data_IF_428001687785
#
_entry.id   IF_428001687785
#
_cell.length_a   1.000
_cell.length_b   1.000
_cell.length_c   1.000
_cell.angle_alpha   90.00
_cell.angle_beta   90.00
_cell.angle_gamma   90.00
#
_symmetry.space_group_name_H-M   'P 1'
#
loop_
_entity.id
_entity.type
_entity.pdbx_description
1 polymer ?
#
# COMPACT_ATOMS: atom_id res chain seq x y z
N UNK A 1 18.92 -20.90 30.58
CA UNK A 1 17.63 -19.93 30.50
C UNK A 1 16.53 -20.09 31.00
N UNK A 2 15.48 -19.25 31.65
CA UNK A 2 15.11 -19.49 33.00
C UNK A 2 13.85 -19.55 31.69
N UNK A 3 12.45 -20.66 31.99
CA UNK A 3 11.40 -20.64 31.24
C UNK A 3 10.46 -20.55 32.28
N UNK A 4 9.77 -19.25 31.81
CA UNK A 4 8.43 -18.91 32.38
C UNK A 4 7.00 -18.94 31.79
N UNK A 5 6.45 -19.92 32.52
CA UNK A 5 5.32 -21.00 31.72
C UNK A 5 3.84 -19.52 31.46
N UNK A 6 4.02 -17.86 31.51
CA UNK A 6 3.04 -17.09 31.26
C UNK A 6 3.39 -16.65 29.61
N UNK A 7 4.71 -16.83 29.47
CA UNK A 7 5.17 -16.90 27.79
C UNK A 7 4.82 -17.91 26.78
N UNK A 8 4.30 -18.76 27.12
CA UNK A 8 3.89 -20.24 26.19
C UNK A 8 3.30 -19.77 24.54
N UNK A 9 4.42 -19.88 23.87
CA UNK A 9 4.16 -19.39 22.49
C UNK A 9 4.72 -18.24 22.26
N UNK A 10 5.68 -17.69 22.95
CA UNK A 10 6.70 -16.71 22.48
C UNK A 10 7.80 -17.40 22.06
N UNK A 11 8.48 -16.82 20.84
CA UNK A 11 9.75 -17.40 20.54
C UNK A 11 10.82 -16.57 21.22
N UNK A 12 11.88 -17.22 21.76
CA UNK A 12 13.11 -16.32 22.45
C UNK A 12 13.63 -15.69 21.28
N UNK A 13 14.16 -14.43 20.90
CA UNK A 13 14.77 -13.77 20.47
C UNK A 13 16.39 -14.06 21.58
N UNK A 14 17.14 -15.26 20.52
CA UNK A 14 18.97 -15.75 21.23
C UNK A 14 19.60 -13.65 20.60
N UNK A 15 19.97 -12.86 21.78
CA UNK A 15 20.95 -11.97 21.66
C UNK A 15 21.59 -13.10 22.32
N UNK A 16 22.98 -12.84 21.51
CA UNK A 16 24.04 -13.96 22.09
C UNK A 16 24.61 -13.84 23.84
N UNK A 17 24.73 -15.11 24.15
CA UNK A 17 25.21 -15.36 25.40
C UNK A 17 25.91 -13.80 26.38
N UNK A 18 26.86 -13.63 25.72
CA UNK A 18 27.88 -12.66 25.93
C UNK A 18 27.48 -11.08 26.51
N UNK A 19 25.71 -10.80 25.82
CA UNK A 19 24.97 -9.81 26.26
C UNK A 19 23.73 -10.11 28.15
N UNK A 20 24.51 -11.23 28.20
CA UNK A 20 23.06 -11.78 28.97
C UNK A 20 23.52 -10.79 30.69
N UNK A 21 25.08 -10.93 31.11
CA UNK A 21 25.43 -10.15 32.19
C UNK A 21 26.01 -9.12 32.41
N UNK A 22 25.88 -8.16 31.08
CA UNK A 22 26.18 -6.58 30.88
C UNK A 22 25.51 -5.80 31.64
N UNK A 23 25.57 -4.78 32.74
CA UNK A 23 24.58 -3.70 33.42
C UNK A 23 24.60 -3.32 32.19
N UNK A 24 23.03 -2.69 32.01
CA UNK A 24 22.60 -1.98 30.65
C UNK A 24 21.80 -1.10 31.33
N UNK A 25 22.25 0.25 31.17
CA UNK A 25 20.77 1.28 31.53
C UNK A 25 19.53 1.32 31.10
N UNK A 26 18.41 1.15 31.72
CA UNK A 26 17.06 1.09 31.22
C UNK A 26 17.04 2.12 30.55
N UNK A 27 16.27 1.94 29.23
CA UNK A 27 16.27 2.47 27.90
C UNK A 27 15.20 3.40 28.18
N UNK A 28 14.03 3.46 28.96
CA UNK A 28 13.15 4.43 29.11
C UNK A 28 13.22 5.19 30.57
N UNK A 29 14.33 4.86 31.70
CA UNK A 29 13.98 5.24 32.93
C UNK A 29 15.46 6.03 33.24
N UNK A 30 15.53 7.12 33.66
CA UNK A 30 16.73 7.43 34.19
C UNK A 30 17.42 6.91 35.03
N UNK A 31 18.67 6.45 35.34
CA UNK A 31 19.30 6.02 36.53
C UNK A 31 18.98 5.01 37.02
N UNK A 32 18.02 4.00 36.32
CA UNK A 32 17.97 2.89 36.33
C UNK A 32 18.66 2.23 35.38
N UNK A 33 19.07 0.69 35.75
CA UNK A 33 20.07 -0.02 35.46
C UNK A 33 19.31 -1.75 35.70
N UNK A 34 19.52 -2.51 34.75
CA UNK A 34 18.78 -3.89 34.22
C UNK A 34 20.53 -4.62 34.16
N UNK A 35 20.15 -6.04 34.55
CA UNK A 35 20.92 -7.22 34.05
C UNK A 35 19.95 -8.25 34.03
N UNK A 36 20.64 -9.17 33.24
CA UNK A 36 20.01 -10.62 32.96
C UNK A 36 18.43 -10.79 31.78
N UNK A 37 19.16 -9.94 31.20
CA UNK A 37 18.08 -9.53 29.99
C UNK A 37 17.92 -10.92 29.32
N UNK A 38 16.71 -11.34 29.41
CA UNK A 38 15.92 -12.52 28.33
C UNK A 38 14.66 -12.01 27.52
N UNK A 39 14.85 -11.86 26.81
CA UNK A 39 13.79 -10.93 25.37
C UNK A 39 13.31 -12.20 24.39
N UNK A 40 11.78 -11.92 24.34
CA UNK A 40 10.96 -12.59 23.76
C UNK A 40 10.10 -12.12 22.84
N UNK A 41 9.87 -12.50 21.61
CA UNK A 41 8.84 -12.41 20.61
C UNK A 41 7.77 -12.67 20.35
N UNK A 42 6.51 -12.30 19.83
CA UNK A 42 5.71 -12.78 20.09
C UNK A 42 4.94 -12.51 18.81
N UNK A 43 5.14 -12.42 17.42
CA UNK A 43 4.83 -11.39 16.00
C UNK A 43 5.52 -10.19 15.92
N UNK A 44 4.02 -8.92 16.23
CA UNK A 44 4.89 -7.95 16.73
C UNK A 44 5.17 -7.57 17.84
N UNK A 45 4.81 -8.06 19.06
CA UNK A 45 4.95 -8.20 20.65
C UNK A 45 6.32 -8.39 20.54
N UNK A 46 6.85 -7.63 21.30
CA UNK A 46 8.14 -7.74 22.28
C UNK A 46 8.21 -7.75 23.92
N UNK A 47 8.91 -8.34 24.57
CA UNK A 47 8.58 -8.03 25.78
C UNK A 47 10.05 -8.14 26.44
N UNK A 48 10.72 -7.80 27.67
CA UNK A 48 12.14 -7.93 28.20
C UNK A 48 12.03 -8.60 29.77
N UNK A 49 12.37 -9.53 29.68
CA UNK A 49 12.75 -10.49 31.35
C UNK A 49 13.89 -9.49 31.78
N UNK A 50 13.90 -9.05 33.02
CA UNK A 50 15.29 -8.37 33.74
C UNK A 50 14.88 -8.56 35.23
N UNK A 51 16.21 -8.09 35.98
CA UNK A 51 16.57 -7.82 37.07
C UNK A 51 16.99 -6.58 37.36
N UNK A 52 16.47 -5.53 38.18
CA UNK A 52 16.91 -4.17 38.33
C UNK A 52 18.39 -4.13 39.22
N UNK A 53 19.17 -3.22 38.99
CA UNK A 53 20.48 -3.35 39.86
C UNK A 53 20.90 -1.61 39.76
N UNK A 54 21.80 -1.27 40.17
CA UNK A 54 22.18 -0.33 40.65
C UNK A 54 23.23 -0.05 39.04
N UNK A 55 24.47 0.73 38.61
CA UNK A 55 25.14 0.74 37.58
C UNK A 55 26.17 -0.05 37.65
N UNK A 56 26.70 -0.47 39.28
CA UNK A 56 27.79 -1.76 39.59
C UNK A 56 27.27 -3.28 39.43
N UNK A 57 25.95 -3.39 39.28
CA UNK A 57 25.16 -4.02 38.93
C UNK A 57 25.21 -4.78 39.95
N UNK A 58 24.90 -4.29 41.11
CA UNK A 58 24.52 -4.88 42.24
C UNK A 58 22.50 -4.34 42.49
N UNK A 59 22.02 -5.36 43.11
CA UNK A 59 20.38 -5.74 42.91
C UNK A 59 19.76 -4.62 43.30
N UNK A 60 18.64 -4.11 42.99
CA UNK A 60 17.89 -3.20 43.45
C UNK A 60 17.06 -3.95 44.62
N UNK A 61 16.99 -4.06 45.96
CA UNK A 61 15.91 -4.55 46.67
C UNK A 61 16.15 -6.11 47.25
N UNK A 62 16.06 -5.83 48.77
CA UNK A 62 16.54 -6.49 50.13
C UNK A 62 15.79 -7.55 50.37
N UNK A 63 16.78 -8.71 50.49
CA UNK A 63 16.16 -9.95 51.23
C UNK A 63 16.03 -11.26 50.23
N UNK A 64 17.41 -11.21 50.04
CA UNK A 64 17.36 -13.04 49.20
C UNK A 64 16.25 -13.37 48.21
N UNK A 65 14.96 -12.28 47.17
CA UNK A 65 14.23 -12.76 45.84
C UNK A 65 15.22 -11.92 45.26
N UNK A 66 15.53 -12.32 44.14
CA UNK A 66 16.18 -12.31 42.74
C UNK A 66 14.31 -11.97 42.22
N UNK A 67 13.83 -10.82 42.18
CA UNK A 67 13.12 -10.41 41.51
C UNK A 67 13.25 -9.71 40.16
N UNK A 68 12.84 -10.31 38.91
CA UNK A 68 12.57 -10.64 37.61
C UNK A 68 10.86 -9.31 37.35
N UNK A 69 11.43 -8.91 36.32
CA UNK A 69 10.77 -7.40 35.98
C UNK A 69 10.20 -7.67 34.43
N UNK A 70 8.99 -7.94 33.97
CA UNK A 70 8.72 -7.96 32.59
C UNK A 70 8.50 -6.65 32.37
N UNK A 71 8.96 -6.03 30.97
CA UNK A 71 9.07 -4.99 30.26
C UNK A 71 8.70 -4.70 28.75
N UNK A 72 7.78 -4.06 28.95
CA UNK A 72 7.37 -3.97 27.23
C UNK A 72 8.30 -3.47 26.18
N UNK A 73 8.89 -3.86 25.09
CA UNK A 73 9.67 -3.16 24.16
C UNK A 73 9.01 -2.74 22.85
N UNK A 74 7.66 -2.81 22.91
CA UNK A 74 7.32 -2.20 21.74
C UNK A 74 7.44 -0.96 21.89
N UNK A 75 7.37 -0.42 20.58
CA UNK A 75 7.84 0.96 19.58
C UNK A 75 6.87 1.20 18.61
N UNK A 76 6.41 2.34 18.21
CA UNK A 76 5.98 2.62 16.79
C UNK A 76 6.11 4.46 16.64
N UNK A 77 6.55 4.68 15.89
CA UNK A 77 6.44 6.15 14.93
C UNK A 77 7.24 7.05 16.24
N UNK A 78 8.66 6.17 16.99
CA UNK A 78 9.05 7.25 17.89
C UNK A 78 7.89 7.10 19.91
N UNK A 79 7.52 6.29 19.71
CA UNK A 79 6.23 6.32 20.76
C UNK A 79 6.90 4.70 21.45
N UNK A 80 6.70 4.51 22.54
CA UNK A 80 7.49 3.62 23.55
C UNK A 80 6.33 3.05 24.19
N UNK A 81 6.65 1.67 24.68
CA UNK A 81 5.64 0.96 25.44
C UNK A 81 6.06 1.49 26.89
N UNK A 82 5.74 1.97 28.13
CA UNK A 82 6.14 2.31 29.35
C UNK A 82 5.46 1.42 30.16
N UNK A 83 4.82 0.20 29.63
CA UNK A 83 4.87 -0.83 30.77
C UNK A 83 5.59 -1.56 31.33
N UNK A 84 5.74 -1.89 33.03
CA UNK A 84 7.08 -2.81 33.52
C UNK A 84 5.84 -3.47 34.72
N UNK A 85 6.05 -4.35 35.01
CA UNK A 85 5.56 -4.75 36.12
C UNK A 85 6.52 -5.90 36.58
N UNK A 86 6.65 -6.23 38.18
CA UNK A 86 7.24 -7.73 38.89
C UNK A 86 6.70 -9.09 38.41
N UNK A 87 7.48 -9.95 38.25
CA UNK A 87 7.16 -11.09 37.23
C UNK A 87 5.85 -11.55 38.38
N UNK A 88 6.23 -11.49 39.67
CA UNK A 88 5.28 -12.15 40.89
C UNK A 88 3.69 -11.41 40.87
N UNK A 89 3.69 -10.35 40.53
CA UNK A 89 2.27 -9.33 39.91
C UNK A 89 1.71 -9.69 38.62
N UNK A 90 2.10 -10.21 38.10
CA UNK A 90 1.44 -10.33 36.72
C UNK A 90 0.37 -11.29 36.52
N UNK A 91 -0.80 -11.23 36.67
CA UNK A 91 -2.10 -12.26 36.30
C UNK A 91 -2.31 -12.44 34.98
N UNK A 92 -1.64 -11.40 33.69
CA UNK A 92 -1.37 -11.93 32.29
C UNK A 92 -0.06 -11.43 31.89
N UNK A 93 0.29 -11.93 30.66
CA UNK A 93 1.46 -11.29 29.93
C UNK A 93 0.82 -10.39 28.85
N UNK A 94 -0.47 -10.05 28.86
CA UNK A 94 -1.16 -8.99 28.17
C UNK A 94 -1.23 -7.72 28.95
N UNK A 95 -1.48 -6.63 28.16
CA UNK A 95 -1.43 -5.50 28.60
C UNK A 95 -2.55 -3.91 27.67
N UNK A 96 -3.72 -4.22 28.46
CA UNK A 96 -4.90 -3.71 27.52
C UNK A 96 -4.12 -2.63 26.06
N UNK A 97 -3.70 -1.44 26.76
CA UNK A 97 -3.09 -0.22 26.20
C UNK A 97 -1.44 -0.56 25.36
N UNK A 98 -1.37 -1.64 24.94
CA UNK A 98 0.54 -1.95 24.33
C UNK A 98 0.15 -1.19 23.11
N UNK A 99 1.10 -0.54 22.95
CA UNK A 99 1.38 0.44 21.84
C UNK A 99 1.53 -0.58 20.26
N UNK A 100 1.96 -1.85 20.46
CA UNK A 100 2.17 -2.64 19.63
C UNK A 100 0.42 -3.49 19.18
N UNK A 101 -0.18 -3.27 19.72
CA UNK A 101 -1.28 -3.30 19.24
C UNK A 101 -1.41 -2.50 18.03
N UNK A 102 -1.03 -0.90 17.88
CA UNK A 102 -1.26 -0.57 16.64
C UNK A 102 -0.49 -1.11 15.64
N UNK A 103 0.90 -1.62 15.86
CA UNK A 103 1.27 -2.30 14.59
C UNK A 103 0.75 -4.01 14.10
N UNK A 104 0.36 -4.51 15.54
CA UNK A 104 -0.60 -5.60 15.32
C UNK A 104 -1.74 -5.61 14.16
N UNK A 105 -2.98 -4.46 14.14
CA UNK A 105 -3.38 -4.01 13.10
C UNK A 105 -3.18 -3.73 11.99
N UNK A 106 -2.17 -3.04 11.89
CA UNK A 106 -1.45 -2.40 10.55
C UNK A 106 -0.66 -3.50 9.68
N UNK A 107 -0.15 -4.91 10.49
CA UNK A 107 0.53 -5.82 9.79
C UNK A 107 -1.03 -6.97 9.70
N UNK A 108 -1.88 -6.68 10.04
CA UNK A 108 -3.45 -7.45 9.60
C UNK A 108 -4.02 -6.81 8.22
N UNK A 109 -3.71 -5.26 8.13
CA UNK A 109 -4.15 -4.65 7.28
C UNK A 109 -3.51 -4.85 6.20
N UNK A 110 -2.44 -4.78 6.13
CA UNK A 110 -1.21 -4.84 4.93
C UNK A 110 -1.21 -6.39 4.66
N UNK A 111 -1.44 -7.72 5.32
CA UNK A 111 -1.55 -8.55 4.83
C UNK A 111 -2.95 -9.24 4.11
N UNK A 112 -4.25 -8.47 4.51
CA UNK A 112 -5.44 -8.49 3.95
C UNK A 112 -5.04 -7.81 2.61
N UNK A 113 -4.95 -6.99 2.48
CA UNK A 113 -4.96 -5.79 1.11
C UNK A 113 -3.99 -6.66 0.12
N UNK A 114 -2.69 -7.41 0.98
CA UNK A 114 -1.77 -8.24 -0.58
C UNK A 114 -2.94 -9.71 -1.01
N UNK A 115 -3.63 -9.84 -0.07
CA UNK A 115 -4.16 -11.36 -0.50
C UNK A 115 -4.93 -10.52 -1.78
N UNK A 116 -5.80 -9.63 -1.12
CA UNK A 116 -6.95 -8.94 -2.16
C UNK A 116 -6.32 -8.42 -3.46
N UNK A 117 -4.91 -7.83 -3.48
CA UNK A 117 -4.49 -7.50 -4.56
C UNK A 117 -4.29 -8.77 -5.77
N UNK A 118 -3.44 -10.22 -4.65
CA UNK A 118 -3.35 -11.08 -5.26
C UNK A 118 -4.63 -11.92 -5.86
N UNK A 119 -6.02 -12.00 -5.57
CA UNK A 119 -6.94 -11.93 -6.49
C UNK A 119 -7.40 -11.21 -7.24
N UNK A 120 -7.14 -10.04 -7.13
CA UNK A 120 -7.83 -8.86 -8.29
C UNK A 120 -6.65 -9.03 -9.62
N UNK A 121 -5.40 -9.53 -9.39
CA UNK A 121 -4.76 -9.42 -10.47
C UNK A 121 -5.71 -11.12 -11.33
N UNK A 122 -5.95 -12.04 -10.44
CA UNK A 122 -7.18 -13.19 -11.45
C UNK A 122 -7.99 -12.29 -12.63
N UNK A 123 -8.72 -11.79 -11.97
CA UNK A 123 -9.53 -10.66 -12.34
C UNK A 123 -8.78 -10.05 -14.06
N UNK A 124 -7.66 -9.31 -13.75
CA UNK A 124 -6.84 -8.05 -14.53
C UNK A 124 -5.91 -9.56 -15.35
N UNK A 125 -5.17 -10.17 -15.23
CA UNK A 125 -4.53 -10.94 -16.11
C UNK A 125 -5.11 -11.78 -16.91
N UNK A 126 -6.44 -12.94 -16.33
CA UNK A 126 -7.05 -13.68 -16.62
C UNK A 126 -8.51 -13.44 -17.27
N UNK A 127 -9.03 -12.43 -17.23
CA UNK A 127 -10.47 -11.67 -16.97
C UNK A 127 -11.26 -12.52 -16.41
N UNK A 128 -11.04 -13.37 -15.23
CA UNK A 128 -11.89 -13.78 -14.58
C UNK A 128 -12.96 -12.72 -13.94
N UNK A 129 -14.29 -13.15 -14.00
CA UNK A 129 -15.35 -11.87 -13.16
C UNK A 129 -15.10 -11.62 -11.51
N UNK A 130 -15.23 -10.43 -11.44
CA UNK A 130 -15.14 -10.08 -9.99
C UNK A 130 -15.95 -11.04 -9.27
N UNK A 131 -17.27 -11.50 -9.73
CA UNK A 131 -18.50 -12.41 -8.83
C UNK A 131 -17.57 -13.94 -8.51
N UNK A 132 -16.78 -14.00 -9.57
CA UNK A 132 -16.48 -15.56 -9.39
C UNK A 132 -15.08 -15.31 -8.41
N UNK A 133 -14.23 -14.47 -8.61
CA UNK A 133 -13.17 -14.07 -7.85
C UNK A 133 -13.65 -13.27 -5.98
N UNK A 134 -14.82 -13.24 -5.81
CA UNK A 134 -15.70 -13.35 -4.57
C UNK A 134 -16.39 -14.10 -4.13
N UNK A 135 -16.04 -15.47 -4.94
CA UNK A 135 -16.77 -16.44 -4.73
C UNK A 135 -16.75 -17.44 -3.26
N UNK A 136 -17.53 -17.94 -2.91
CA UNK A 136 -17.50 -19.42 -1.78
C UNK A 136 -16.13 -19.89 -2.51
N UNK A 137 -16.07 -20.42 -3.19
CA UNK A 137 -15.34 -21.63 -4.00
C UNK A 137 -13.67 -20.84 -3.63
N UNK A 138 -14.40 -19.37 -4.46
CA UNK A 138 -12.57 -18.97 -4.11
C UNK A 138 -12.45 -18.56 -3.06
N UNK A 139 -13.23 -18.21 -1.87
CA UNK A 139 -12.63 -17.98 -0.43
C UNK A 139 -12.12 -19.87 -0.14
N UNK A 140 -12.71 -20.76 -0.65
CA UNK A 140 -12.53 -22.36 -0.23
C UNK A 140 -10.78 -22.57 -0.75
N UNK A 141 -10.92 -22.07 -2.04
CA UNK A 141 -8.86 -22.24 -2.67
C UNK A 141 -8.29 -21.76 -1.81
N UNK A 142 -8.46 -20.30 -1.13
CA UNK A 142 -7.74 -19.64 -0.33
C UNK A 142 -7.13 -20.06 0.93
N UNK A 143 -8.99 -20.99 1.80
CA UNK A 143 -8.56 -22.03 2.87
C UNK A 143 -7.37 -22.65 2.58
N UNK A 144 -7.27 -23.59 1.86
CA UNK A 144 -6.54 -25.08 1.43
C UNK A 144 -5.29 -24.32 0.43
N UNK A 145 -4.65 -23.33 -0.14
CA UNK A 145 -3.88 -22.78 -0.51
C UNK A 145 -2.84 -22.15 0.75
N UNK A 146 -3.16 -21.50 1.35
CA UNK A 146 -3.15 -21.31 2.73
C UNK A 146 -2.50 -22.02 3.92
N UNK A 147 -3.51 -23.01 3.80
CA UNK A 147 -3.15 -23.93 5.21
C UNK A 147 -3.38 -23.55 5.89
N UNK A 148 -4.89 -23.01 6.21
CA UNK A 148 -4.99 -21.97 7.26
C UNK A 148 -5.13 -23.13 8.49
N UNK A 149 -6.26 -23.96 7.95
CA UNK A 149 -6.94 -25.05 9.24
C UNK A 149 -6.10 -25.51 10.01
N UNK A 150 -4.89 -26.26 9.34
CA UNK A 150 -3.58 -26.86 9.92
C UNK A 150 -2.55 -26.17 10.62
N UNK A 151 -2.48 -24.42 9.80
CA UNK A 151 -1.32 -23.76 11.03
C UNK A 151 -2.17 -22.97 12.18
N UNK A 152 -3.71 -22.94 12.24
CA UNK A 152 -4.22 -22.18 13.08
C UNK A 152 -5.68 -23.50 13.33
N UNK A 153 -5.55 -24.22 14.70
CA UNK A 153 -6.44 -25.57 14.30
C UNK A 153 -7.52 -25.57 15.61
N UNK A 154 -7.22 -24.07 16.30
CA UNK A 154 -8.67 -23.80 17.17
C UNK A 154 -9.18 -22.49 16.85
N UNK A 155 -9.05 -22.01 15.08
CA UNK A 155 -9.56 -20.50 14.69
C UNK A 155 -10.45 -21.12 13.47
N UNK A 156 -11.54 -20.25 12.85
CA UNK A 156 -12.44 -20.76 11.76
C UNK A 156 -11.39 -20.12 10.95
N UNK A 157 -11.09 -21.21 10.08
CA UNK A 157 -10.47 -20.71 8.33
C UNK A 157 -10.93 -19.23 8.14
N UNK A 158 -12.45 -19.63 7.87
CA UNK A 158 -13.50 -18.35 7.31
C UNK A 158 -12.96 -16.36 7.80
N UNK A 159 -12.45 -16.71 9.13
CA UNK A 159 -12.03 -15.64 10.16
C UNK A 159 -11.07 -14.60 9.91
N UNK A 160 -10.10 -15.75 9.89
CA UNK A 160 -8.50 -15.21 9.61
C UNK A 160 -8.60 -14.69 7.96
N UNK A 161 -9.77 -15.19 6.81
CA UNK A 161 -9.03 -14.49 5.58
C UNK A 161 -10.07 -13.11 5.21
N UNK A 162 -9.10 -12.02 4.86
CA UNK A 162 -9.51 -10.96 4.57
C UNK A 162 -11.29 -11.07 3.85
N UNK A 163 -12.12 -10.10 4.07
CA UNK A 163 -13.54 -10.06 3.56
C UNK A 163 -13.30 -9.75 2.00
N UNK A 164 -13.14 -10.44 1.27
CA UNK A 164 -12.78 -10.12 -0.26
C UNK A 164 -14.07 -9.79 -1.10
N UNK A 165 -14.44 -9.15 -1.69
CA UNK A 165 -15.96 -8.89 -2.57
C UNK A 165 -15.46 -8.38 -3.54
N UNK A 166 -16.53 -8.49 -4.61
CA UNK A 166 -16.20 -8.06 -5.79
C UNK A 166 -16.22 -6.67 -5.93
N UNK A 167 -16.64 -5.97 -4.89
CA UNK A 167 -16.36 -4.15 -4.90
C UNK A 167 -14.44 -3.79 -4.31
N UNK A 168 -14.67 -4.63 -3.49
CA UNK A 168 -12.98 -4.62 -3.01
C UNK A 168 -12.27 -5.16 -4.13
N UNK A 169 -12.17 -5.81 -4.89
CA UNK A 169 -11.34 -6.59 -5.80
C UNK A 169 -11.32 -5.70 -7.43
N UNK A 170 -12.07 -5.24 -7.39
CA UNK A 170 -12.54 -3.60 -8.34
C UNK A 170 -11.73 -2.38 -7.64
N UNK A 171 -11.73 -1.78 -6.58
CA UNK A 171 -11.01 -1.11 -5.88
C UNK A 171 -9.67 -1.36 -6.03
N UNK A 172 -9.21 -2.52 -5.62
CA UNK A 172 -7.82 -2.63 -5.71
C UNK A 172 -7.38 -2.80 -7.18
N UNK A 173 -8.02 -3.10 -8.15
CA UNK A 173 -7.50 -3.15 -9.54
C UNK A 173 -7.43 -1.56 -9.92
N UNK A 174 -8.59 -0.65 -9.41
CA UNK A 174 -8.09 0.55 -9.80
C UNK A 174 -7.18 1.28 -9.32
N UNK A 175 -7.04 1.12 -7.75
CA UNK A 175 -5.70 1.48 -7.14
C UNK A 175 -4.13 0.77 -7.59
N UNK A 176 -4.33 0.03 -8.00
CA UNK A 176 -3.20 -0.98 -8.32
C UNK A 176 -2.80 0.29 -9.52
N UNK A 177 -3.38 0.19 -10.67
CA UNK A 177 -3.58 0.57 -12.23
C UNK A 177 -3.07 2.52 -11.74
N UNK A 178 -3.59 3.09 -10.89
CA UNK A 178 -3.28 4.55 -10.64
C UNK A 178 -1.73 4.36 -9.66
N UNK A 179 -1.62 3.13 -9.46
CA UNK A 179 -0.06 3.59 -8.51
C UNK A 179 1.23 3.38 -9.59
N UNK A 180 0.66 1.81 -10.48
CA UNK A 180 1.52 1.90 -12.00
C UNK A 180 1.99 2.83 -12.93
N UNK A 181 0.30 3.60 -12.94
CA UNK A 181 0.31 4.86 -14.20
C UNK A 181 1.35 5.48 -13.53
N UNK A 182 1.50 5.84 -12.15
CA UNK A 182 2.04 6.86 -11.03
C UNK A 182 3.77 6.62 -11.54
N UNK A 183 4.09 5.08 -11.22
CA UNK A 183 5.38 4.96 -11.37
C UNK A 183 5.85 5.07 -13.03
N UNK A 184 5.00 5.04 -14.43
CA UNK A 184 5.08 5.59 -15.55
C UNK A 184 5.24 6.83 -15.68
N UNK A 185 4.47 7.40 -14.65
CA UNK A 185 4.82 8.83 -14.93
C UNK A 185 5.87 9.38 -14.50
N UNK A 186 6.61 9.11 -13.35
CA UNK A 186 8.16 9.33 -12.89
C UNK A 186 8.78 9.67 -13.98
N UNK A 187 8.98 9.28 -15.02
CA UNK A 187 10.23 9.67 -16.22
C UNK A 187 9.84 10.55 -16.55
N UNK A 188 9.02 11.70 -16.62
CA UNK A 188 8.48 12.84 -16.90
C UNK A 188 7.85 13.96 -16.12
N UNK A 189 8.48 13.76 -14.95
CA UNK A 189 8.63 14.48 -13.78
C UNK A 189 9.57 15.62 -13.99
N UNK A 190 10.24 17.21 -13.84
CA UNK A 190 10.61 18.26 -14.36
C UNK A 190 10.39 17.88 -15.65
N UNK A 191 9.61 17.28 -16.49
CA UNK A 191 9.64 18.11 -17.80
C UNK A 191 8.59 18.59 -18.82
N UNK A 192 8.57 19.60 -19.47
CA UNK A 192 7.96 19.55 -20.41
C UNK A 192 6.90 18.75 -21.40
N UNK A 193 6.04 18.06 -21.33
CA UNK A 193 5.42 17.24 -22.13
C UNK A 193 4.67 17.66 -22.98
N UNK A 194 3.87 16.94 -23.92
CA UNK A 194 2.98 17.49 -25.15
C UNK A 194 1.95 15.85 -24.88
N UNK A 195 0.18 16.50 -24.74
CA UNK A 195 -0.56 15.61 -24.81
C UNK A 195 -0.93 15.12 -26.13
N UNK A 196 -0.85 13.86 -26.80
CA UNK A 196 -2.12 13.21 -27.57
C UNK A 196 -3.38 12.84 -27.60
N UNK A 197 -4.57 14.25 -28.29
CA UNK A 197 -5.38 13.64 -28.06
C UNK A 197 -6.27 13.16 -29.23
N UNK A 198 -6.53 11.62 -29.40
CA UNK A 198 -7.05 10.54 -30.46
C UNK A 198 -8.79 10.09 -30.04
N UNK A 199 -9.20 11.03 -30.85
CA UNK A 199 -10.80 10.72 -30.42
C UNK A 199 -11.59 10.10 -31.79
N UNK A 200 -12.24 8.93 -31.20
CA UNK A 200 -12.70 8.40 -32.58
C UNK A 200 -14.22 7.62 -31.87
N UNK A 201 -15.06 7.09 -32.37
CA UNK A 201 -16.04 6.31 -32.34
C UNK A 201 -16.15 4.92 -32.16
N UNK A 202 -16.45 4.40 -30.72
CA UNK A 202 -16.47 2.55 -30.51
C UNK A 202 -18.15 2.33 -30.01
N UNK A 203 -17.89 1.84 -31.32
CA UNK A 203 -19.70 1.21 -31.04
C UNK A 203 -20.85 2.28 -30.45
N UNK A 204 -21.40 3.28 -30.92
CA UNK A 204 -21.53 4.95 -30.80
C UNK A 204 -21.29 5.56 -30.06
N UNK A 205 -20.34 5.16 -29.12
CA UNK A 205 -19.52 6.18 -27.88
C UNK A 205 -18.59 6.80 -28.41
N UNK A 206 -18.20 7.93 -28.01
CA UNK A 206 -17.32 8.75 -28.21
C UNK A 206 -16.47 8.45 -27.41
N UNK A 207 -15.12 8.21 -28.13
CA UNK A 207 -13.89 7.60 -27.15
C UNK A 207 -12.66 8.85 -27.37
N UNK A 208 -12.00 9.04 -26.45
CA UNK A 208 -10.80 9.74 -26.52
C UNK A 208 -9.52 9.30 -25.84
N UNK A 209 -8.15 9.27 -26.82
CA UNK A 209 -7.28 8.39 -25.93
C UNK A 209 -6.69 9.70 -25.73
N UNK A 210 -6.01 9.18 -24.15
CA UNK A 210 -4.84 10.53 -24.65
C UNK A 210 -3.90 10.21 -23.66
N UNK A 211 -2.80 10.23 -24.60
CA UNK A 211 -1.36 9.81 -24.13
C UNK A 211 -0.35 11.15 -23.98
N UNK A 212 0.54 10.62 -23.66
CA UNK A 212 1.58 12.00 -23.14
C UNK A 212 2.97 11.46 -23.87
N UNK A 213 3.68 12.21 -24.32
CA UNK A 213 4.79 12.21 -24.71
C UNK A 213 5.88 13.11 -24.39
N UNK A 214 6.95 13.04 -24.80
CA UNK A 214 8.12 14.63 -24.55
C UNK A 214 9.33 14.45 -25.94
N UNK A 215 9.37 14.98 -26.42
CA UNK A 215 10.48 15.03 -27.58
C UNK A 215 11.88 14.85 -27.34
N UNK A 216 12.12 15.00 -25.69
CA UNK A 216 13.14 14.64 -24.81
C UNK A 216 13.64 13.24 -24.12
N UNK A 217 12.58 12.40 -24.15
CA UNK A 217 12.25 11.14 -23.37
C UNK A 217 12.30 10.36 -24.46
N UNK A 218 13.03 9.53 -24.57
CA UNK A 218 13.13 8.15 -25.68
C UNK A 218 12.73 7.28 -25.39
N UNK A 219 11.13 7.28 -24.68
CA UNK A 219 10.05 6.99 -24.55
C UNK A 219 9.25 6.57 -25.51
N UNK A 220 7.99 5.60 -25.50
CA UNK A 220 6.77 5.39 -26.22
C UNK A 220 5.91 6.06 -25.69
N UNK A 221 5.16 6.53 -26.19
CA UNK A 221 3.92 7.46 -25.46
C UNK A 221 3.10 7.08 -24.56
N UNK A 222 2.95 7.53 -23.16
CA UNK A 222 2.38 6.54 -22.22
C UNK A 222 0.50 6.96 -22.06
N UNK A 223 -0.13 6.12 -22.23
CA UNK A 223 -1.75 6.11 -22.15
C UNK A 223 -1.63 6.82 -20.73
N UNK A 224 -2.54 7.92 -20.42
CA UNK A 224 -2.91 8.23 -19.38
C UNK A 224 -4.45 8.01 -18.95
N UNK A 225 -5.24 8.45 -19.78
CA UNK A 225 -6.62 8.39 -19.45
C UNK A 225 -7.40 7.37 -20.93
N UNK A 226 -8.38 7.41 -20.90
CA UNK A 226 -9.37 6.99 -21.77
C UNK A 226 -10.75 7.96 -21.82
N UNK A 227 -10.93 9.08 -22.22
CA UNK A 227 -12.41 9.64 -21.76
C UNK A 227 -13.51 8.90 -22.33
N UNK A 228 -14.55 8.65 -21.52
CA UNK A 228 -15.61 8.18 -22.47
C UNK A 228 -16.83 9.37 -22.22
N UNK A 229 -16.88 10.15 -23.24
CA UNK A 229 -18.59 11.04 -22.93
C UNK A 229 -18.33 11.75 -24.23
N UNK A 230 -19.46 12.82 -24.20
CA UNK A 230 -19.78 13.94 -25.06
C UNK A 230 -18.79 14.60 -25.48
N UNK A 231 -18.06 14.37 -26.94
CA UNK A 231 -17.22 15.24 -27.57
C UNK A 231 -17.67 16.23 -28.11
N UNK A 232 -17.74 17.34 -27.17
CA UNK A 232 -17.71 18.94 -26.97
C UNK A 232 -16.31 19.51 -26.89
N UNK A 233 -16.72 20.52 -27.84
CA UNK A 233 -15.69 21.46 -26.89
C UNK A 233 -15.34 21.66 -25.60
N UNK A 234 -16.40 22.54 -25.01
CA UNK A 234 -16.10 22.51 -23.66
C UNK A 234 -16.02 21.14 -22.64
N UNK A 235 -16.40 20.20 -22.93
CA UNK A 235 -15.71 18.44 -22.30
C UNK A 235 -14.35 18.13 -22.66
N UNK A 236 -14.23 18.64 -24.09
CA UNK A 236 -12.37 18.71 -24.37
C UNK A 236 -11.60 19.36 -23.49
N UNK A 237 -12.15 21.24 -23.01
CA UNK A 237 -11.27 21.74 -22.24
C UNK A 237 -11.14 21.37 -21.40
N UNK A 238 -12.37 20.60 -20.33
CA UNK A 238 -12.61 20.13 -18.90
C UNK A 238 -11.31 18.99 -18.95
N UNK A 239 -11.73 18.10 -20.13
CA UNK A 239 -10.71 17.10 -19.75
C UNK A 239 -9.25 17.53 -19.93
N UNK A 240 -8.56 18.21 -20.76
CA UNK A 240 -7.34 18.94 -20.73
C UNK A 240 -7.10 19.68 -19.60
N UNK A 241 -7.76 20.39 -18.85
CA UNK A 241 -7.91 21.22 -17.84
C UNK A 241 -7.15 20.68 -16.70
N UNK A 242 -8.16 19.39 -16.51
CA UNK A 242 -7.77 18.69 -15.39
C UNK A 242 -6.91 17.39 -15.63
N UNK A 243 -6.67 16.83 -16.35
CA UNK A 243 -5.04 16.19 -16.51
C UNK A 243 -4.21 17.54 -17.04
N UNK A 244 -4.15 18.13 -17.01
CA UNK A 244 -2.91 19.09 -16.97
C UNK A 244 -2.88 19.72 -15.12
N UNK A 245 -3.90 19.89 -14.19
CA UNK A 245 -3.73 19.65 -13.14
C UNK A 245 -3.42 18.73 -12.57
N UNK A 246 -3.60 17.38 -12.96
CA UNK A 246 -3.19 15.98 -12.29
C UNK A 246 -1.63 16.04 -12.37
N UNK A 247 -1.02 16.63 -13.83
CA UNK A 247 -0.11 16.23 -14.08
C UNK A 247 0.76 16.85 -13.09
N UNK A 248 0.44 18.35 -13.12
CA UNK A 248 1.33 19.36 -12.37
C UNK A 248 1.38 19.04 -10.93
N UNK A 249 0.69 18.39 -9.99
CA UNK A 249 0.90 17.55 -8.93
C UNK A 249 1.95 16.74 -9.21
N UNK A 250 2.09 16.15 -10.12
CA UNK A 250 3.67 15.25 -10.43
C UNK A 250 5.02 15.87 -10.74
N UNK A 251 4.41 17.33 -10.63
CA UNK A 251 5.78 18.07 -11.38
C UNK A 251 6.01 18.24 -12.82
N UNK A 252 4.97 18.02 -13.76
CA UNK A 252 4.61 17.71 -15.16
C UNK A 252 4.47 18.75 -15.42
N UNK A 253 4.78 19.67 -16.73
CA UNK A 253 4.27 20.80 -16.76
C UNK A 253 3.83 20.88 -18.30
N UNK A 254 2.21 20.53 -18.44
CA UNK A 254 1.76 20.65 -20.18
C UNK A 254 1.91 21.61 -20.74
N UNK A 255 3.21 21.59 -22.35
CA UNK A 255 3.29 22.58 -23.13
C UNK A 255 2.51 22.46 -24.02
N UNK A 256 1.45 21.24 -24.60
CA UNK A 256 1.17 21.83 -25.73
C UNK A 256 -0.03 20.37 -25.62
N UNK A 257 -0.87 20.18 -26.56
CA UNK A 257 -1.42 19.18 -27.26
C UNK A 257 -2.01 18.69 -28.81
N UNK A 258 -1.85 17.57 -29.36
CA UNK A 258 -2.26 17.60 -30.52
C UNK A 258 -3.41 17.00 -30.63
N UNK A 259 -3.75 16.42 -31.68
CA UNK A 259 -5.20 16.00 -32.19
C UNK A 259 -5.41 16.26 -33.61
N UNK A 260 -6.42 15.20 -34.10
CA UNK A 260 -6.34 15.04 -35.40
C UNK A 260 -7.01 16.42 -35.92
N UNK A 261 -7.64 17.22 -35.45
CA UNK A 261 -8.29 18.83 -36.36
C UNK A 261 -9.42 18.56 -36.19
N UNK A 262 -10.14 17.86 -35.52
CA UNK A 262 -11.64 17.94 -35.06
C UNK A 262 -12.39 19.43 -34.83
N UNK A 263 -13.12 19.91 -35.58
CA UNK A 263 -13.84 21.60 -35.03
C UNK A 263 -13.99 21.20 -33.63
N UNK A 264 -14.36 20.62 -32.70
CA UNK A 264 -14.53 20.63 -31.16
C UNK A 264 -13.17 20.67 -30.80
N UNK A 265 -12.25 20.24 -31.27
CA UNK A 265 -10.70 19.70 -30.58
C UNK A 265 -9.95 21.39 -31.10
N UNK A 266 -9.88 21.95 -31.80
CA UNK A 266 -9.24 23.05 -32.69
C UNK A 266 -10.32 24.22 -31.61
N UNK A 267 -11.39 24.43 -31.21
CA UNK A 267 -12.02 25.27 -30.53
C UNK A 267 -11.41 25.30 -29.17
N UNK A 268 -11.51 23.80 -28.52
CA UNK A 268 -10.80 23.49 -27.55
C UNK A 268 -9.61 23.90 -27.05
N UNK A 269 -8.51 23.90 -28.91
CA UNK A 269 -7.02 24.80 -28.50
C UNK A 269 -7.09 25.97 -28.51
N UNK A 270 -7.69 26.26 -29.01
CA UNK A 270 -8.33 27.99 -29.83
C UNK A 270 -8.37 28.65 -27.90
N UNK A 271 -9.41 28.18 -26.76
CA UNK A 271 -9.87 28.15 -25.32
C UNK A 271 -8.23 28.58 -25.12
N UNK A 272 -8.03 27.37 -25.29
CA UNK A 272 -6.30 26.95 -24.54
C UNK A 272 -4.93 27.74 -24.59
N UNK A 273 -4.72 28.01 -25.61
CA UNK A 273 -3.76 28.34 -26.66
C UNK A 273 -3.60 30.21 -26.15
N UNK A 274 -4.73 30.82 -25.64
CA UNK A 274 -4.76 32.43 -25.06
C UNK A 274 -3.75 31.97 -23.63
N UNK A 275 -3.24 31.07 -23.30
CA UNK A 275 -2.37 31.41 -22.11
C UNK A 275 -0.72 30.46 -22.74
N UNK A 276 -0.60 29.63 -23.80
CA UNK A 276 0.68 29.15 -23.55
C UNK A 276 0.78 29.06 -25.25
N UNK A 277 1.66 29.56 -26.11
CA UNK A 277 2.35 29.31 -27.58
C UNK A 277 3.75 28.01 -27.88
N UNK A 278 2.94 26.65 -28.32
CA UNK A 278 3.71 26.44 -29.38
C UNK A 278 3.77 24.68 -30.28
N UNK A 279 3.89 25.04 -32.00
CA UNK A 279 3.19 23.65 -32.42
C UNK A 279 4.60 22.52 -32.29
N UNK A 280 4.11 21.21 -32.72
CA UNK A 280 5.03 20.21 -33.19
C UNK A 280 3.80 19.31 -33.95
N UNK A 281 4.20 18.65 -35.15
CA UNK A 281 3.47 17.95 -36.46
C UNK A 281 3.23 16.17 -36.12
N UNK A 282 2.64 15.95 -36.69
CA UNK A 282 2.31 14.22 -37.12
C UNK A 282 3.11 13.04 -37.24
N UNK A 283 2.92 12.55 -36.19
CA UNK A 283 2.55 11.04 -36.95
C UNK A 283 2.96 9.74 -36.05
N UNK A 284 1.68 9.65 -35.75
CA UNK A 284 1.54 7.49 -34.67
C UNK A 284 -0.17 7.13 -35.23
N UNK A 285 -0.10 6.35 -36.48
CA UNK A 285 -1.09 5.80 -36.43
C UNK A 285 -1.10 4.20 -37.12
N UNK A 286 0.20 3.57 -36.74
CA UNK A 286 0.60 2.11 -36.91
C UNK A 286 1.22 1.66 -35.71
N UNK A 287 1.55 1.86 -34.62
CA UNK A 287 1.98 1.65 -33.66
C UNK A 287 0.71 0.81 -32.46
N UNK A 288 -0.09 1.68 -32.38
CA UNK A 288 -1.59 1.49 -31.10
C UNK A 288 -2.03 0.06 -31.31
N UNK A 289 -1.66 -0.93 -32.28
CA UNK A 289 -2.22 -2.34 -32.25
C UNK A 289 -1.26 -3.60 -31.97
N UNK A 290 -0.12 -2.87 -30.73
CA UNK A 290 0.52 -3.77 -29.67
C UNK A 290 0.60 -3.16 -28.74
N UNK A 291 -0.72 -2.35 -28.25
CA UNK A 291 -1.53 -2.09 -26.98
C UNK A 291 -2.50 -3.17 -26.73
N UNK A 292 -2.24 -4.30 -25.44
CA UNK A 292 -3.00 -5.33 -25.34
C UNK A 292 -4.40 -4.90 -25.10
N UNK A 293 -5.34 -5.15 -26.14
CA UNK A 293 -6.76 -4.36 -25.83
C UNK A 293 -7.25 -4.73 -24.33
N UNK A 294 -6.75 -5.70 -24.10
CA UNK A 294 -7.01 -6.29 -22.23
C UNK A 294 -7.27 -4.72 -21.50
N UNK A 295 -6.06 -4.02 -22.07
CA UNK A 295 -5.57 -3.10 -20.30
C UNK A 295 -6.26 -1.60 -20.72
N UNK A 296 -6.89 -1.62 -22.30
CA UNK A 296 -7.81 -0.44 -22.59
C UNK A 296 -9.01 -0.21 -22.01
N UNK A 297 -9.89 -2.12 -22.05
CA UNK A 297 -11.50 -1.93 -22.15
C UNK A 297 -11.52 -2.29 -20.73
N UNK A 298 -10.36 -1.70 -19.52
CA UNK A 298 -10.78 -1.53 -18.37
C UNK A 298 -10.73 -0.45 -17.70
N UNK A 299 -9.69 0.41 -18.62
CA UNK A 299 -10.13 2.46 -17.45
C UNK A 299 -10.67 2.75 -17.97
N UNK A 300 -11.61 2.42 -19.21
CA UNK A 300 -12.95 3.26 -20.07
C UNK A 300 -13.95 2.81 -19.29
N UNK A 301 -13.81 1.37 -18.82
CA UNK A 301 -15.44 1.49 -18.63
C UNK A 301 -15.53 1.55 -16.97
N UNK A 302 -14.99 2.46 -15.93
CA UNK A 302 -15.04 2.82 -14.53
C UNK A 302 -15.14 4.61 -14.34
N UNK A 303 -14.78 5.14 -15.51
CA UNK A 303 -14.94 7.21 -15.37
C UNK A 303 -17.02 6.84 -15.15
N UNK A 304 -17.52 5.93 -16.67
CA UNK A 304 -18.81 5.52 -16.63
C UNK A 304 -19.84 5.58 -15.71
N UNK A 305 -19.37 5.07 -14.87
CA UNK A 305 -20.05 4.20 -13.40
C UNK A 305 -20.05 5.15 -11.97
N UNK A 306 -18.73 6.32 -12.02
CA UNK A 306 -18.91 6.75 -10.85
C UNK A 306 -19.72 8.08 -11.00
N UNK A 307 -20.57 8.46 -11.71
CA UNK A 307 -21.96 9.47 -11.90
C UNK A 307 -22.85 9.14 -11.94
N UNK A 308 -23.29 7.95 -10.83
CA UNK A 308 -25.02 7.90 -10.50
C UNK A 308 -24.63 7.95 -9.14
#
# INVERSE_FOLDING_TARGET
>A
MEHFDFLIGWEDQLLTAEKYDEVTPHPWLENEYRTRCQFFCKGVFKVCIYSKCNESGELLCSSKSSHRYLHCCCSVEGETCKFEKRIDHLKSNFHPDCIGNKLYYQQIKSSSERVNIAVARLSRIHGVPFEVCASKEMTQIQIEAMNLQKSFLSEKPETLLPHTTAVIIRKTMIEEAHMYLRERLSIYQGQIVTLILDGGLLAHVHVVVVLITSPIIDAPPALICLYTGPVTADGFARLVAQITKDLKDLDITVGGFTTDGHQHSMLAYHCFQKKITLNIFQKVWLSLFSIDVQDIIWIVRYEIRLNV
#
